data_IF_666638862094
#
_entry.id   IF_666638862094
#
_cell.length_a   1.000
_cell.length_b   1.000
_cell.length_c   1.000
_cell.angle_alpha   90.00
_cell.angle_beta   90.00
_cell.angle_gamma   90.00
#
_symmetry.space_group_name_H-M   'P 1'
#
loop_
_entity.id
_entity.type
_entity.pdbx_description
1 polymer ?
#
# COMPACT_ATOMS: atom_id res chain seq x y z
N UNK A 1 7.69 17.01 10.09
CA UNK A 1 6.90 16.68 9.25
C UNK A 1 6.62 15.69 10.22
N UNK A 2 5.49 15.12 10.07
CA UNK A 2 5.10 14.19 10.86
C UNK A 2 5.01 12.67 9.93
N UNK A 3 5.97 11.74 10.23
CA UNK A 3 5.89 10.39 9.23
C UNK A 3 5.77 9.23 9.73
N UNK A 4 5.60 8.62 9.48
CA UNK A 4 5.50 6.70 9.77
C UNK A 4 6.08 5.54 8.60
N UNK A 5 7.03 4.36 8.79
CA UNK A 5 7.49 3.71 8.14
C UNK A 5 7.12 2.58 8.84
N UNK A 6 6.09 1.48 7.71
CA UNK A 6 5.71 0.58 8.75
C UNK A 6 6.52 -0.70 7.85
N UNK A 7 7.42 -2.20 8.68
CA UNK A 7 8.02 -3.00 7.76
C UNK A 7 7.17 -4.20 8.35
N UNK A 8 7.25 -4.90 7.90
CA UNK A 8 6.41 -6.52 8.03
C UNK A 8 7.52 -7.63 6.98
N UNK A 9 7.79 -8.62 7.93
CA UNK A 9 8.64 -9.65 6.99
C UNK A 9 7.32 -10.69 7.06
N UNK A 10 7.70 -11.95 5.67
CA UNK A 10 6.97 -13.07 5.55
C UNK A 10 7.94 -13.81 5.41
N UNK A 11 7.13 -14.89 5.13
CA UNK A 11 8.04 -16.20 4.80
C UNK A 11 7.96 -16.27 3.38
N UNK A 12 7.10 -15.52 2.75
CA UNK A 12 6.98 -15.97 1.31
C UNK A 12 8.02 -14.99 0.36
N UNK A 13 8.71 -15.63 -0.71
CA UNK A 13 9.76 -14.98 -1.31
C UNK A 13 9.31 -13.44 -2.22
N UNK A 14 10.25 -13.00 -2.34
CA UNK A 14 10.61 -11.32 -3.14
C UNK A 14 9.43 -11.51 -4.30
N UNK A 15 9.93 -12.46 -5.07
CA UNK A 15 8.89 -12.23 -5.90
C UNK A 15 7.73 -12.67 -6.19
N UNK A 16 7.33 -13.28 -5.43
CA UNK A 16 5.72 -13.81 -5.10
C UNK A 16 4.64 -12.63 -4.24
N UNK A 17 5.65 -12.16 -3.25
CA UNK A 17 5.30 -11.12 -2.64
C UNK A 17 5.07 -9.48 -3.95
N UNK A 18 6.16 -9.55 -4.17
CA UNK A 18 6.17 -8.19 -5.39
C UNK A 18 4.81 -8.48 -6.12
N UNK A 19 4.96 -9.57 -6.78
CA UNK A 19 3.97 -9.80 -7.83
C UNK A 19 2.61 -9.12 -7.53
N UNK A 20 2.04 -9.94 -5.73
CA UNK A 20 0.91 -9.55 -5.66
C UNK A 20 0.60 -7.85 -4.82
N UNK A 21 1.58 -7.06 -4.80
CA UNK A 21 1.85 -6.04 -4.01
C UNK A 21 1.54 -4.83 -5.17
N UNK A 22 2.16 -5.25 -6.51
CA UNK A 22 2.40 -4.08 -7.41
C UNK A 22 1.23 -4.42 -8.15
N UNK A 23 0.47 -5.25 -8.24
CA UNK A 23 -1.28 -5.23 -9.14
C UNK A 23 -1.83 -4.49 -8.19
N UNK A 24 -2.51 -3.27 -8.65
CA UNK A 24 -3.54 -2.36 -8.95
C UNK A 24 -5.14 -3.31 -8.16
N UNK A 25 -5.32 -4.19 -9.27
CA UNK A 25 -6.40 -5.14 -9.02
C UNK A 25 -6.68 -5.96 -7.28
N UNK A 26 -5.08 -6.13 -7.16
CA UNK A 26 -5.36 -6.70 -6.05
C UNK A 26 -5.57 -5.85 -4.58
N UNK A 27 -5.41 -4.37 -4.46
CA UNK A 27 -6.33 -3.59 -3.27
C UNK A 27 -7.17 -3.86 -2.38
N UNK A 28 -8.39 -4.08 -3.44
CA UNK A 28 -9.11 -4.66 -2.20
C UNK A 28 -9.24 -5.84 -1.41
N UNK A 29 -8.23 -6.30 -1.56
CA UNK A 29 -7.85 -7.90 -0.69
C UNK A 29 -6.83 -7.31 0.24
N UNK A 30 -6.05 -6.49 0.43
CA UNK A 30 -5.34 -6.32 1.75
C UNK A 30 -5.81 -4.61 2.00
N UNK A 31 -5.64 -3.82 1.24
CA UNK A 31 -5.90 -2.54 1.13
C UNK A 31 -7.58 -2.14 1.95
N UNK A 32 -7.86 -2.62 2.50
CA UNK A 32 -9.56 -3.40 2.94
C UNK A 32 -10.23 -1.72 3.24
N UNK A 33 -9.36 -0.86 3.84
CA UNK A 33 -10.03 0.34 4.44
C UNK A 33 -9.69 1.47 3.52
N UNK A 34 -8.75 1.59 2.75
CA UNK A 34 -8.50 2.12 1.64
C UNK A 34 -9.42 2.39 0.64
N UNK A 35 -8.96 0.90 0.13
CA UNK A 35 -9.76 0.62 -1.22
C UNK A 35 -10.48 -0.59 -1.19
N UNK A 36 -12.16 -0.30 -0.27
CA UNK A 36 -13.05 -0.61 0.09
C UNK A 36 -13.55 -1.28 -1.50
N UNK A 37 -13.66 -0.37 -2.06
CA UNK A 37 -13.96 -0.48 -3.65
C UNK A 37 -13.21 -0.13 -4.50
N UNK A 38 -12.73 -0.89 -5.66
CA UNK A 38 -12.28 -0.57 -6.92
C UNK A 38 -12.54 -0.78 -7.76
N UNK A 39 -12.50 0.61 -9.17
CA UNK A 39 -13.15 0.86 -10.37
C UNK A 39 -12.58 1.11 -11.34
N UNK A 40 -12.93 1.11 -12.37
CA UNK A 40 -12.03 1.37 -14.04
C UNK A 40 -13.08 2.52 -14.38
N UNK A 41 -12.28 3.68 -14.45
CA UNK A 41 -12.77 4.70 -15.37
C UNK A 41 -12.12 5.30 -16.48
N UNK A 42 -11.99 5.16 -17.64
CA UNK A 42 -11.56 5.46 -18.31
C UNK A 42 -9.90 4.77 -19.09
N UNK A 43 -9.85 3.70 -18.23
CA UNK A 43 -8.36 2.73 -18.09
C UNK A 43 -7.89 3.38 -17.27
N UNK A 44 -8.30 4.06 -16.02
CA UNK A 44 -7.53 4.71 -15.08
C UNK A 44 -8.07 4.16 -13.51
N UNK A 45 -7.47 3.91 -12.50
CA UNK A 45 -8.19 3.51 -11.55
C UNK A 45 -8.43 3.90 -10.20
N UNK A 46 -9.54 3.85 -9.54
CA UNK A 46 -9.82 4.68 -8.96
C UNK A 46 -10.13 3.69 -7.31
N UNK A 47 -10.33 4.14 -6.21
CA UNK A 47 -10.80 3.78 -5.20
C UNK A 47 -11.94 4.07 -4.49
N UNK A 48 -12.67 3.54 -3.85
CA UNK A 48 -13.80 4.45 -3.08
C UNK A 48 -13.79 3.90 -1.28
N UNK A 49 -13.79 4.98 -0.45
CA UNK A 49 -14.03 4.44 0.78
C UNK A 49 -14.81 5.42 0.99
N UNK A 50 -14.98 5.67 2.72
CA UNK A 50 -15.82 6.41 3.86
C UNK A 50 -14.90 8.33 3.38
N UNK A 51 -14.02 8.35 3.14
CA UNK A 51 -13.72 9.65 2.97
C UNK A 51 -14.15 9.75 1.44
N UNK A 52 -14.57 9.16 0.44
CA UNK A 52 -14.80 9.92 -1.01
C UNK A 52 -14.08 8.87 -1.49
N UNK A 53 -13.60 8.98 -3.27
CA UNK A 53 -13.04 8.70 -4.24
C UNK A 53 -11.85 9.19 -4.57
N UNK A 54 -11.13 8.04 -4.79
CA UNK A 54 -9.36 8.95 -4.80
C UNK A 54 -9.16 8.22 -5.96
N UNK A 55 -7.95 9.00 -7.29
CA UNK A 55 -7.57 8.12 -8.29
C UNK A 55 -6.04 7.23 -7.42
N UNK A 56 -5.81 6.24 -8.08
CA UNK A 56 -4.93 5.69 -7.85
C UNK A 56 -3.89 5.15 -9.13
N UNK A 57 -2.56 4.85 -8.92
CA UNK A 57 -1.79 4.34 -9.81
C UNK A 57 -0.30 3.66 -9.19
N UNK A 58 -0.44 2.66 -9.78
CA UNK A 58 1.44 1.88 -8.76
C UNK A 58 2.19 1.80 -10.10
N UNK A 59 3.34 2.38 -9.77
CA UNK A 59 4.53 2.09 -10.81
C UNK A 59 5.41 1.30 -9.74
N UNK A 60 5.81 0.26 -10.33
CA UNK A 60 6.56 -0.62 -10.14
C UNK A 60 7.41 -1.00 -10.93
N UNK A 61 9.02 -1.81 -9.87
CA UNK A 61 10.00 -1.77 -10.68
C UNK A 61 10.68 -3.34 -9.86
N UNK A 62 10.37 -3.98 -11.09
CA UNK A 62 10.01 -5.43 -10.22
C UNK A 62 11.94 -5.78 -9.79
N UNK A 63 12.89 -5.39 -10.73
CA UNK A 63 14.23 -5.85 -10.18
C UNK A 63 15.13 -4.53 -9.36
N UNK A 64 14.71 -3.65 -9.01
CA UNK A 64 14.81 -3.21 -7.27
C UNK A 64 13.99 -3.19 -6.31
N UNK A 65 12.43 -3.69 -6.68
CA UNK A 65 11.68 -4.34 -5.90
C UNK A 65 10.97 -2.53 -4.91
N UNK A 66 10.55 -1.84 -6.28
CA UNK A 66 10.16 -0.33 -5.43
C UNK A 66 8.78 -0.58 -6.04
N UNK A 67 8.08 -0.35 -5.39
CA UNK A 67 6.41 0.07 -5.70
C UNK A 67 6.18 1.53 -5.32
N UNK A 68 6.13 2.40 -6.11
CA UNK A 68 5.35 3.34 -5.70
C UNK A 68 4.29 3.46 -6.03
N UNK A 69 3.20 3.96 -4.73
CA UNK A 69 2.05 3.79 -4.75
C UNK A 69 1.40 5.48 -4.53
N UNK A 70 0.81 5.83 -5.61
CA UNK A 70 0.31 6.98 -6.11
C UNK A 70 -1.25 7.16 -5.47
N UNK A 71 -1.70 8.08 -4.77
CA UNK A 71 -3.07 8.45 -4.63
C UNK A 71 -3.34 9.63 -4.68
N UNK A 72 -4.83 9.78 -4.93
CA UNK A 72 -5.51 11.31 -4.43
C UNK A 72 -6.33 11.77 -5.18
N UNK A 73 -7.05 13.07 -4.89
CA UNK A 73 -8.43 13.24 -5.37
C UNK A 73 -8.70 13.58 -6.69
N UNK A 74 -7.30 13.52 -7.40
CA UNK A 74 -7.79 13.56 -8.94
C UNK A 74 -5.93 13.61 -9.30
N UNK A 75 -5.75 13.37 -11.06
CA UNK A 75 -4.78 12.97 -11.08
C UNK A 75 -4.01 14.16 -11.09
N UNK A 76 -3.92 15.28 -11.08
CA UNK A 76 -3.29 16.38 -10.85
C UNK A 76 -2.31 16.28 -9.72
N UNK A 77 -3.32 15.92 -8.59
CA UNK A 77 -3.13 16.40 -7.28
C UNK A 77 -2.47 14.56 -6.68
N UNK A 78 -1.96 13.51 -6.98
CA UNK A 78 -1.28 12.59 -7.00
C UNK A 78 -0.19 12.54 -5.69
N UNK A 79 -0.25 11.79 -4.74
CA UNK A 79 0.92 11.81 -3.76
C UNK A 79 1.43 10.38 -3.49
N UNK A 80 2.69 10.09 -3.42
CA UNK A 80 3.40 8.76 -3.67
C UNK A 80 3.45 8.73 -2.24
N UNK A 81 3.31 7.10 -1.65
CA UNK A 81 3.60 6.79 -0.65
C UNK A 81 4.67 5.74 -1.30
N UNK A 82 6.06 5.83 -0.43
CA UNK A 82 7.17 4.99 -1.31
C UNK A 82 6.46 3.71 -0.26
N UNK A 83 6.87 2.86 -1.13
CA UNK A 83 7.44 1.09 -0.73
C UNK A 83 8.21 0.18 -1.41
N UNK A 84 8.73 -0.51 -0.93
CA UNK A 84 9.81 -1.46 -1.09
C UNK A 84 9.55 -3.13 -0.81
N UNK A 85 9.61 -3.73 -1.84
CA UNK A 85 10.36 -5.03 -1.28
C UNK A 85 11.28 -5.50 -1.39
N UNK A 86 11.78 -6.01 -0.18
CA UNK A 86 13.23 -7.02 -0.32
C UNK A 86 13.42 -8.03 -0.06
N UNK A 87 14.49 -9.36 -0.20
CA UNK A 87 14.49 -10.15 0.12
C UNK A 87 15.27 -10.11 1.56
N UNK A 88 14.82 -11.00 2.28
CA UNK A 88 15.68 -11.25 3.79
C UNK A 88 16.62 -11.87 3.55
N UNK A 89 17.89 -12.27 4.29
CA UNK A 89 18.54 -13.40 4.59
C UNK A 89 18.23 -15.14 4.58
N UNK A 90 16.84 -15.05 5.12
CA UNK A 90 16.53 -16.05 5.44
C UNK A 90 15.69 -16.34 4.11
N UNK A 91 15.40 -15.97 3.14
CA UNK A 91 14.81 -16.91 1.89
C UNK A 91 13.25 -15.64 1.83
N UNK A 92 12.89 -15.07 2.70
CA UNK A 92 11.58 -14.30 2.86
C UNK A 92 11.75 -13.14 2.11
N UNK A 93 11.11 -12.54 2.44
CA UNK A 93 10.86 -11.08 2.31
C UNK A 93 10.71 -9.92 3.15
N UNK A 94 10.69 -8.78 3.31
CA UNK A 94 10.01 -7.66 3.71
C UNK A 94 9.47 -6.82 3.35
N UNK A 95 8.56 -6.01 3.70
CA UNK A 95 7.40 -4.91 2.69
C UNK A 95 7.97 -3.50 3.64
N UNK A 96 8.35 -2.81 2.89
CA UNK A 96 8.49 -1.65 3.88
C UNK A 96 7.14 -0.16 2.91
N UNK A 97 6.96 0.45 3.84
CA UNK A 97 5.57 1.33 3.70
C UNK A 97 5.56 2.50 4.21
N UNK A 98 5.61 3.42 3.46
CA UNK A 98 6.63 4.98 4.39
C UNK A 98 5.15 6.16 3.87
N UNK A 99 4.63 7.06 4.96
CA UNK A 99 3.38 7.64 4.98
C UNK A 99 3.70 8.84 5.25
N UNK A 100 3.92 10.11 4.65
CA UNK A 100 3.77 11.06 5.60
C UNK A 100 2.66 12.32 5.75
N UNK A 101 2.31 13.04 6.71
CA UNK A 101 1.65 13.82 7.16
C UNK A 101 1.05 14.88 5.84
N UNK A 102 0.27 15.19 5.01
CA UNK A 102 0.09 16.41 4.45
C UNK A 102 -0.13 17.76 5.03
N UNK A 103 0.57 18.89 4.57
CA UNK A 103 -0.19 19.69 5.13
C UNK A 103 -1.17 20.33 5.25
N UNK A 104 -2.17 19.99 4.83
CA UNK A 104 -4.08 20.47 4.75
C UNK A 104 -4.63 19.12 5.92
N UNK A 105 -3.62 18.28 6.60
CA UNK A 105 -4.44 16.99 7.33
C UNK A 105 -4.10 17.02 8.34
N UNK A 106 -4.42 17.07 9.41
CA UNK A 106 -4.61 17.53 10.89
C UNK A 106 -3.90 15.86 11.43
N UNK A 107 -3.27 16.29 12.28
CA UNK A 107 -2.42 14.84 12.78
C UNK A 107 -3.35 14.32 13.65
N UNK A 108 -4.52 14.68 14.10
CA UNK A 108 -5.47 13.17 14.38
C UNK A 108 -6.58 12.42 12.75
N UNK A 109 -6.03 13.12 11.94
CA UNK A 109 -6.28 12.09 10.76
C UNK A 109 -5.22 11.42 10.23
N UNK A 110 -3.87 11.95 10.54
CA UNK A 110 -2.42 11.22 9.77
C UNK A 110 -3.03 9.81 10.76
N UNK A 111 -2.75 10.26 11.52
CA UNK A 111 -2.16 8.79 12.86
C UNK A 111 -3.77 8.06 12.97
N UNK A 112 -4.51 8.07 12.43
CA UNK A 112 -5.83 7.34 12.33
C UNK A 112 -5.42 6.57 10.82
N UNK A 113 -5.09 7.52 9.89
CA UNK A 113 -4.88 6.68 8.54
C UNK A 113 -3.84 5.77 9.02
N UNK A 114 -2.72 6.26 9.75
CA UNK A 114 -1.42 5.41 9.91
C UNK A 114 -2.29 4.01 11.04
N UNK A 115 -3.24 4.09 12.15
CA UNK A 115 -3.37 2.81 12.59
C UNK A 115 -4.37 2.27 11.54
N UNK A 116 -4.76 2.64 10.42
CA UNK A 116 -5.64 2.05 9.23
C UNK A 116 -5.04 1.03 8.50
N UNK A 117 -3.64 1.46 8.16
CA UNK A 117 -2.34 0.96 7.60
C UNK A 117 -2.06 -0.37 8.57
N UNK A 118 -1.96 -0.16 9.61
CA UNK A 118 -1.24 -1.29 10.72
C UNK A 118 -2.64 -2.53 10.33
N UNK A 119 -4.01 -2.10 10.16
CA UNK A 119 -4.84 -3.66 10.59
C UNK A 119 -4.87 -4.25 9.03
N UNK A 120 -4.68 -2.43 7.87
CA UNK A 120 -4.11 -3.54 6.67
C UNK A 120 -3.09 -4.38 6.57
N UNK A 121 -2.09 -3.71 6.61
CA UNK A 121 -0.81 -5.13 7.09
C UNK A 121 -1.49 -6.12 7.62
N UNK A 122 -2.43 -6.35 8.81
CA UNK A 122 -2.27 -7.74 9.64
C UNK A 122 -3.25 -8.49 8.17
N UNK A 123 -3.89 -7.73 7.26
CA UNK A 123 -4.20 -9.07 5.98
C UNK A 123 -2.81 -9.60 4.92
N UNK A 124 -2.05 -8.68 5.28
CA UNK A 124 -0.67 -9.09 4.34
C UNK A 124 0.15 -10.37 5.45
N UNK A 125 0.19 -10.07 6.23
CA UNK A 125 0.39 -11.04 7.23
C UNK A 125 -0.61 -12.68 7.27
N UNK A 126 -2.14 -12.58 7.20
CA UNK A 126 -2.74 -13.90 6.65
C UNK A 126 -2.07 -14.24 6.05
N UNK A 127 -1.92 -13.32 4.65
CA UNK A 127 -1.60 -13.89 3.21
C UNK A 127 -0.70 -14.83 3.08
N UNK A 128 0.47 -14.14 4.01
CA UNK A 128 1.80 -14.88 3.77
C UNK A 128 2.69 -15.48 4.86
N UNK A 129 1.96 -14.61 5.73
CA UNK A 129 2.69 -16.03 6.80
C UNK A 129 1.48 -16.57 7.94
N UNK A 130 0.56 -17.21 6.70
CA UNK A 130 -0.51 -18.14 7.19
C UNK A 130 0.32 -19.60 7.07
N UNK A 131 0.09 -19.72 9.10
CA UNK A 131 0.90 -21.71 8.95
C UNK A 131 -0.02 -22.20 8.41
N UNK A 132 0.73 -23.70 7.99
CA UNK A 132 -0.25 -24.87 7.65
C UNK A 132 -1.12 -25.42 8.20
#
# INVERSE_FOLDING_TARGET
MNHHTVTRTFNASKEEVFAYLADVARLPEWATEFARELKVVDGRYKVINGLGEFCVEIRADQRTGVIDMLAGPSEDALVCFPTRVVSTPEGGSAFMFSMFQAPEQSREQFESQYVSLLREFDNLDQRFNRKP
#
